data_IF_345475279934
#
_entry.id   IF_345475279934
#
_cell.length_a   1.000
_cell.length_b   1.000
_cell.length_c   1.000
_cell.angle_alpha   90.00
_cell.angle_beta   90.00
_cell.angle_gamma   90.00
#
_symmetry.space_group_name_H-M   'P 1'
#
loop_
_entity.id
_entity.type
_entity.pdbx_description
1 polymer ?
#
# COMPACT_ATOMS: atom_id res chain seq x y z
N UNK A 1 -68.92 2.32 38.85
CA UNK A 1 -68.29 1.35 39.43
C UNK A 1 -67.12 1.22 39.52
N UNK A 2 -66.50 0.80 40.71
CA UNK A 2 -65.22 0.85 41.51
C UNK A 2 -64.00 -0.12 41.16
N UNK A 3 -62.79 0.28 41.35
CA UNK A 3 -61.78 -0.19 41.99
C UNK A 3 -60.71 0.17 42.42
N UNK A 4 -60.05 1.00 43.72
CA UNK A 4 -59.18 1.47 44.56
C UNK A 4 -57.85 0.62 44.42
N UNK A 5 -57.24 1.25 44.98
CA UNK A 5 -55.47 1.07 44.75
C UNK A 5 -54.90 0.15 45.65
N UNK A 6 -53.73 -0.22 45.31
CA UNK A 6 -52.48 -0.93 46.18
C UNK A 6 -51.50 -1.23 45.03
N UNK A 7 -50.20 -0.98 45.63
CA UNK A 7 -49.14 -0.55 46.51
C UNK A 7 -47.87 -0.13 46.16
N UNK A 8 -47.00 0.64 46.86
CA UNK A 8 -45.94 1.56 46.73
C UNK A 8 -44.84 0.19 46.77
N UNK A 9 -43.74 0.17 46.34
CA UNK A 9 -42.31 -0.81 46.68
C UNK A 9 -41.59 0.42 46.58
N UNK A 10 -40.55 0.24 47.71
CA UNK A 10 -39.35 1.27 48.48
C UNK A 10 -38.23 0.71 47.22
N UNK A 11 -37.34 2.09 47.04
CA UNK A 11 -36.07 1.43 46.24
C UNK A 11 -35.20 0.00 46.61
N UNK A 12 -34.83 -0.59 45.83
CA UNK A 12 -34.51 -1.85 46.51
C UNK A 12 -32.89 -1.31 46.43
N UNK A 13 -32.21 -1.14 47.36
CA UNK A 13 -30.88 -0.84 47.41
C UNK A 13 -30.14 -2.75 46.96
N UNK A 14 -29.37 -3.02 46.21
CA UNK A 14 -28.37 -3.73 46.33
C UNK A 14 -26.79 -3.46 45.78
N UNK A 15 -26.44 -3.37 46.86
CA UNK A 15 -24.36 -3.45 46.75
C UNK A 15 -23.90 -3.18 45.78
N UNK A 16 -23.20 -1.87 45.74
CA UNK A 16 -22.01 -1.27 45.33
C UNK A 16 -21.19 -2.41 45.55
N UNK A 17 -20.61 -3.64 44.29
CA UNK A 17 -19.08 -4.47 44.41
C UNK A 17 -18.48 -3.37 43.94
N UNK A 18 -17.42 -3.21 44.79
CA UNK A 18 -16.78 -2.40 44.89
C UNK A 18 -15.22 -3.14 43.82
N UNK A 19 -15.20 -2.43 42.47
CA UNK A 19 -14.07 -2.49 42.03
C UNK A 19 -12.24 -2.60 42.56
N UNK A 20 -11.93 -3.62 42.37
CA UNK A 20 -10.54 -3.29 43.28
C UNK A 20 -9.55 -2.53 42.82
N UNK A 21 -9.15 -1.53 43.28
CA UNK A 21 -8.71 -0.60 43.31
C UNK A 21 -6.84 -1.24 42.80
N UNK A 22 -6.74 -0.98 41.31
CA UNK A 22 -5.43 -1.85 40.65
C UNK A 22 -4.47 -0.38 41.30
N UNK A 23 -3.77 -1.21 41.95
CA UNK A 23 -2.47 -0.48 43.08
C UNK A 23 -1.50 -0.19 41.55
N UNK A 24 -0.77 1.04 41.65
CA UNK A 24 -0.01 1.29 40.90
C UNK A 24 1.44 0.70 40.47
N UNK A 25 1.78 0.21 39.51
CA UNK A 25 3.54 -0.06 39.25
C UNK A 25 4.23 0.69 39.80
N UNK A 26 5.08 0.08 40.69
CA UNK A 26 6.27 0.65 41.63
C UNK A 26 7.20 1.13 40.04
N UNK A 27 7.70 2.31 40.28
CA UNK A 27 8.87 3.16 39.43
C UNK A 27 9.87 2.20 39.77
N UNK A 28 10.77 1.80 38.62
CA UNK A 28 11.72 1.45 39.08
C UNK A 28 12.46 0.73 37.80
N UNK A 29 13.85 1.42 36.99
CA UNK A 29 14.40 0.85 35.91
C UNK A 29 14.21 1.35 34.42
N UNK A 30 14.90 1.79 33.79
CA UNK A 30 14.75 1.78 32.70
C UNK A 30 15.94 0.47 31.94
N UNK A 31 16.14 -0.15 31.15
CA UNK A 31 16.70 -0.60 30.14
C UNK A 31 17.46 -0.39 29.14
N UNK A 32 18.74 0.63 29.01
CA UNK A 32 18.97 0.89 28.24
C UNK A 32 19.74 0.22 27.37
N UNK A 33 19.04 -1.15 26.39
CA UNK A 33 19.80 -1.86 25.93
C UNK A 33 19.01 -1.95 24.67
N UNK A 34 19.80 -1.88 23.78
CA UNK A 34 20.02 -2.36 22.15
C UNK A 34 19.68 -3.75 21.53
N UNK A 35 18.26 -3.74 20.88
CA UNK A 35 17.32 -4.92 20.77
C UNK A 35 18.74 -5.98 19.82
N UNK A 36 18.49 -7.09 20.02
CA UNK A 36 19.38 -8.07 18.71
C UNK A 36 17.89 -9.13 18.32
N UNK A 37 17.65 -8.45 17.14
CA UNK A 37 16.22 -9.28 16.00
C UNK A 37 16.53 -9.34 14.84
N UNK A 38 17.72 -8.85 14.42
CA UNK A 38 18.13 -8.58 12.91
C UNK A 38 18.64 -10.09 12.21
N UNK A 39 18.83 -11.32 12.89
CA UNK A 39 19.22 -12.74 12.25
C UNK A 39 18.77 -13.98 12.65
N UNK A 40 17.51 -13.98 13.64
CA UNK A 40 17.03 -15.06 14.36
C UNK A 40 15.46 -15.57 14.17
N UNK A 41 14.42 -14.27 13.62
CA UNK A 41 13.00 -14.44 13.49
C UNK A 41 13.01 -14.41 11.66
N UNK A 42 13.51 -14.56 11.03
CA UNK A 42 13.32 -14.24 9.55
C UNK A 42 13.62 -15.81 9.15
N UNK A 43 12.59 -16.17 8.81
CA UNK A 43 12.63 -17.76 7.70
C UNK A 43 11.62 -17.09 6.60
N UNK A 44 12.51 -17.20 5.14
CA UNK A 44 12.16 -17.20 4.02
C UNK A 44 10.79 -17.80 4.13
N UNK A 45 9.48 -17.21 3.42
CA UNK A 45 8.33 -17.59 2.67
C UNK A 45 8.81 -18.20 1.53
N UNK A 46 9.24 -19.76 1.10
CA UNK A 46 9.62 -19.93 0.10
C UNK A 46 8.31 -19.17 -1.02
N UNK A 47 8.49 -18.60 -1.65
CA UNK A 47 7.78 -18.11 -3.35
C UNK A 47 7.31 -19.41 -3.67
N UNK A 48 6.23 -20.06 -4.08
CA UNK A 48 6.58 -20.45 -5.12
C UNK A 48 7.01 -20.25 -6.37
N UNK A 49 8.32 -21.21 -6.79
CA UNK A 49 9.27 -21.01 -8.23
C UNK A 49 8.64 -20.62 -8.92
N UNK A 50 8.27 -19.42 -9.49
CA UNK A 50 7.37 -18.97 -10.63
C UNK A 50 8.87 -19.08 -11.84
N UNK A 51 8.99 -20.22 -12.44
CA UNK A 51 10.15 -21.04 -13.26
C UNK A 51 9.20 -20.15 -14.83
N UNK A 52 9.26 -19.08 -15.02
CA UNK A 52 8.79 -18.42 -16.18
C UNK A 52 10.02 -17.67 -16.52
N UNK A 53 11.11 -19.05 -17.38
CA UNK A 53 12.13 -18.28 -17.85
C UNK A 53 11.83 -17.36 -19.17
N UNK A 54 11.28 -16.54 -19.43
CA UNK A 54 10.85 -15.25 -20.05
C UNK A 54 10.14 -14.03 -19.83
N UNK A 55 10.61 -12.90 -20.58
CA UNK A 55 10.33 -11.48 -19.93
C UNK A 55 9.02 -10.85 -19.58
N UNK A 56 8.45 -11.74 -19.22
CA UNK A 56 7.06 -11.94 -19.07
C UNK A 56 6.72 -10.97 -17.70
N UNK A 57 6.65 -9.54 -17.94
CA UNK A 57 6.16 -8.42 -17.02
C UNK A 57 4.74 -8.70 -16.20
N UNK A 58 4.55 -9.31 -15.07
CA UNK A 58 3.40 -9.44 -14.44
C UNK A 58 2.33 -8.24 -14.34
N UNK A 59 1.23 -8.68 -15.00
CA UNK A 59 0.35 -7.33 -15.11
C UNK A 59 -0.52 -7.07 -13.33
N UNK A 60 -0.30 -6.18 -13.28
CA UNK A 60 -1.31 -5.62 -11.78
C UNK A 60 -1.79 -4.56 -12.26
N UNK A 61 -2.56 -4.50 -11.39
CA UNK A 61 -3.41 -2.99 -11.40
C UNK A 61 -3.71 -1.78 -9.81
N UNK A 62 -3.76 -0.82 -9.81
CA UNK A 62 -4.26 -0.18 -8.29
C UNK A 62 -5.67 0.31 -8.70
N UNK A 63 -6.78 0.23 -7.94
CA UNK A 63 -7.97 1.16 -8.04
C UNK A 63 -8.26 1.70 -6.82
N UNK A 64 -8.38 3.29 -7.13
CA UNK A 64 -9.21 3.90 -5.78
C UNK A 64 -10.59 3.45 -5.77
N UNK A 65 -10.70 3.12 -4.88
CA UNK A 65 -12.45 3.08 -4.76
C UNK A 65 -13.01 3.99 -4.00
N UNK A 66 -13.05 5.19 -5.30
CA UNK A 66 -13.69 6.36 -5.05
C UNK A 66 -15.21 6.47 -5.52
N UNK A 67 -16.33 7.19 -5.16
CA UNK A 67 -17.25 6.68 -5.27
C UNK A 67 -18.16 5.02 -4.99
N UNK A 68 -19.36 4.27 -5.69
CA UNK A 68 -19.96 3.39 -4.80
C UNK A 68 -18.80 2.41 -5.11
N UNK A 69 -18.99 1.49 -4.10
CA UNK A 69 -17.51 -0.05 -4.07
C UNK A 69 -17.78 -0.88 -4.67
N UNK A 70 -19.22 -0.40 -5.65
CA UNK A 70 -19.54 -1.68 -7.19
C UNK A 70 -18.62 -1.45 -8.29
N UNK A 71 -18.09 -0.01 -8.27
CA UNK A 71 -17.20 0.58 -9.59
C UNK A 71 -15.79 0.00 -8.98
N UNK A 72 -15.40 -0.30 -8.18
CA UNK A 72 -13.98 -1.51 -7.66
C UNK A 72 -14.21 -2.72 -8.33
N UNK A 73 -15.20 -2.76 -8.24
CA UNK A 73 -15.55 -4.20 -8.51
C UNK A 73 -15.88 -4.60 -10.19
N UNK A 74 -16.68 -3.82 -10.61
CA UNK A 74 -16.66 -4.16 -11.64
C UNK A 74 -14.99 -3.33 -13.12
N UNK A 75 -14.39 -2.55 -12.68
CA UNK A 75 -13.31 -2.36 -13.18
C UNK A 75 -12.14 -3.66 -12.28
N UNK A 76 -12.32 -4.42 -11.53
CA UNK A 76 -11.65 -5.57 -10.91
C UNK A 76 -11.94 -6.85 -12.29
N UNK A 77 -13.58 -6.88 -12.99
CA UNK A 77 -13.66 -8.16 -13.23
C UNK A 77 -13.24 -7.69 -14.30
N UNK A 78 -13.43 -6.73 -15.43
CA UNK A 78 -12.49 -6.31 -16.21
C UNK A 78 -11.19 -6.10 -16.48
N UNK A 79 -10.43 -5.91 -15.36
CA UNK A 79 -9.05 -6.67 -15.33
C UNK A 79 -8.85 -7.64 -15.23
N UNK A 80 -9.45 -8.55 -14.57
CA UNK A 80 -9.64 -10.13 -14.33
C UNK A 80 -9.82 -10.78 -15.98
N UNK A 81 -10.27 -10.43 -16.71
CA UNK A 81 -10.98 -10.79 -17.84
C UNK A 81 -10.10 -10.40 -19.13
N UNK A 82 -9.15 -9.45 -19.03
CA UNK A 82 -8.22 -8.93 -19.63
C UNK A 82 -7.00 -9.50 -19.62
N UNK A 83 -6.47 -10.16 -18.37
CA UNK A 83 -5.48 -11.12 -18.01
C UNK A 83 -4.80 -10.55 -16.75
N UNK A 84 -4.88 -9.59 -15.87
CA UNK A 84 -4.06 -8.87 -14.81
C UNK A 84 -4.49 -9.92 -13.92
N UNK A 85 -3.07 -10.31 -13.19
CA UNK A 85 -2.92 -11.39 -12.14
C UNK A 85 -3.58 -10.75 -10.74
N UNK A 86 -3.19 -9.31 -10.30
CA UNK A 86 -3.02 -8.54 -9.13
C UNK A 86 -3.99 -7.46 -8.99
N UNK A 87 -4.96 -7.50 -8.44
CA UNK A 87 -5.78 -6.06 -7.90
C UNK A 87 -5.36 -5.69 -6.25
N UNK A 88 -4.62 -4.36 -6.41
CA UNK A 88 -4.13 -3.46 -5.72
C UNK A 88 -5.43 -2.42 -5.27
N UNK A 89 -5.90 -2.23 -3.83
CA UNK A 89 -7.36 -1.03 -3.87
C UNK A 89 -6.34 -0.17 -2.97
N UNK A 90 -6.73 1.39 -3.09
CA UNK A 90 -5.83 2.04 -2.16
C UNK A 90 -6.19 2.67 -0.63
N UNK A 91 -5.99 2.68 0.18
CA UNK A 91 -6.31 3.17 1.68
C UNK A 91 -6.28 4.21 1.72
N UNK A 92 -7.58 5.54 0.87
CA UNK A 92 -7.22 6.66 1.18
C UNK A 92 -8.07 7.05 2.61
N UNK A 93 -8.53 6.55 3.36
CA UNK A 93 -9.17 6.95 4.69
C UNK A 93 -10.04 7.86 3.83
N UNK A 94 -10.68 9.03 4.56
CA UNK A 94 -11.50 10.14 4.21
C UNK A 94 -12.07 10.26 2.93
N UNK A 95 -10.83 10.15 2.14
CA UNK A 95 -11.03 10.78 0.49
C UNK A 95 -11.84 9.51 -0.43
N UNK A 96 -12.01 8.31 0.15
CA UNK A 96 -12.90 6.71 -0.88
C UNK A 96 -13.16 5.75 0.44
N UNK A 97 -13.93 4.98 -0.67
CA UNK A 97 -14.34 4.08 0.40
C UNK A 97 -13.81 3.05 1.17
N UNK A 98 -14.17 2.41 2.74
CA UNK A 98 -13.62 1.65 3.20
C UNK A 98 -12.49 0.80 2.89
N UNK A 99 -11.04 0.55 2.54
CA UNK A 99 -10.12 -0.56 1.71
C UNK A 99 -10.83 -1.73 1.99
N UNK A 100 -10.72 -2.57 3.11
CA UNK A 100 -11.04 -3.65 3.18
C UNK A 100 -12.71 -4.47 2.92
N UNK A 101 -13.32 -3.26 3.09
CA UNK A 101 -14.75 -3.43 2.96
C UNK A 101 -14.70 -3.53 0.95
N UNK A 102 -14.27 -2.70 0.09
CA UNK A 102 -13.81 -2.22 -1.40
C UNK A 102 -13.07 -4.19 -1.48
N UNK A 103 -11.65 -4.67 -0.88
CA UNK A 103 -11.36 -5.59 -0.94
C UNK A 103 -11.99 -6.82 -0.77
N UNK A 104 -13.01 -7.02 -0.08
CA UNK A 104 -14.12 -7.94 0.37
C UNK A 104 -14.70 -8.03 -1.25
N UNK A 105 -15.41 -6.66 -1.44
CA UNK A 105 -16.52 -7.23 -2.37
C UNK A 105 -15.80 -7.87 -4.08
N UNK A 106 -14.75 -7.15 -3.98
CA UNK A 106 -13.82 -7.69 -5.37
C UNK A 106 -12.88 -8.81 -4.87
N UNK A 107 -12.89 -9.18 -3.69
CA UNK A 107 -12.39 -10.80 -3.67
C UNK A 107 -13.95 -12.03 -4.14
N UNK A 108 -15.01 -10.99 -3.46
CA UNK A 108 -16.27 -12.20 -3.76
C UNK A 108 -16.54 -12.48 -5.35
N UNK A 109 -16.39 -10.68 -6.03
CA UNK A 109 -16.68 -10.74 -7.39
C UNK A 109 -15.74 -11.55 -8.53
N UNK A 110 -14.50 -11.99 -8.15
CA UNK A 110 -13.28 -12.02 -8.70
C UNK A 110 -13.11 -13.88 -8.36
N UNK A 111 -12.69 -14.55 -9.26
CA UNK A 111 -11.88 -15.98 -8.90
C UNK A 111 -10.45 -16.17 -8.76
N UNK A 112 -9.63 -15.25 -9.49
CA UNK A 112 -7.93 -15.71 -9.64
C UNK A 112 -7.07 -14.04 -9.36
N UNK A 113 -7.88 -13.06 -9.16
CA UNK A 113 -7.06 -12.26 -8.97
C UNK A 113 -6.19 -12.01 -7.41
N UNK A 114 -5.25 -11.91 -7.49
CA UNK A 114 -4.40 -11.87 -6.11
C UNK A 114 -5.06 -10.00 -5.69
N UNK A 115 -5.33 -10.42 -4.41
CA UNK A 115 -5.94 -8.98 -3.73
C UNK A 115 -5.61 -8.93 -2.40
N UNK A 116 -5.37 -6.85 -2.38
CA UNK A 116 -4.44 -6.60 -1.23
C UNK A 116 -4.85 -4.98 -1.49
N UNK A 117 -4.30 -4.35 0.10
CA UNK A 117 -4.63 -2.65 -0.07
C UNK A 117 -2.83 -2.90 -0.65
N UNK A 118 -3.38 -1.34 -1.92
CA UNK A 118 -2.01 -0.65 -2.10
C UNK A 118 -1.58 1.07 -2.04
N UNK A 119 -2.15 1.36 -1.03
CA UNK A 119 -1.34 0.42 -0.19
C UNK A 119 -1.94 0.87 1.69
N UNK A 120 -1.95 -0.26 2.68
CA UNK A 120 -2.43 0.68 4.01
C UNK A 120 -1.46 0.85 4.74
N UNK A 121 -1.44 1.45 5.86
CA UNK A 121 -1.08 1.88 6.88
C UNK A 121 -0.74 1.82 8.26
N UNK A 122 0.29 1.96 9.15
CA UNK A 122 0.22 1.14 10.85
C UNK A 122 -0.19 2.10 11.67
N UNK A 123 -0.60 3.22 10.87
CA UNK A 123 -1.40 4.20 11.88
C UNK A 123 -2.85 4.26 11.99
N UNK A 124 -4.33 4.42 10.99
CA UNK A 124 -5.08 3.98 10.92
C UNK A 124 -6.18 3.29 11.78
N UNK A 125 -5.37 1.75 11.33
CA UNK A 125 -5.57 0.55 12.16
C UNK A 125 -4.53 0.06 12.91
N UNK A 126 -4.61 -0.35 13.91
CA UNK A 126 -3.67 -0.90 15.32
C UNK A 126 -3.49 -2.56 13.84
N UNK A 127 -2.02 -3.20 13.96
CA UNK A 127 -1.36 -4.04 13.53
C UNK A 127 -2.26 -5.67 13.61
N UNK A 128 -2.96 -5.45 14.85
CA UNK A 128 -3.64 -7.01 14.75
C UNK A 128 -4.93 -6.96 14.42
N UNK A 129 -5.39 -5.54 14.00
CA UNK A 129 -6.52 -5.49 13.15
C UNK A 129 -6.14 -5.77 11.98
N UNK A 130 -5.23 -5.15 11.58
CA UNK A 130 -4.57 -5.27 9.70
C UNK A 130 -4.66 -6.72 9.71
N UNK A 131 -3.73 -7.68 10.56
CA UNK A 131 -3.75 -9.25 10.51
C UNK A 131 -5.06 -9.56 10.45
N UNK A 132 -5.72 -9.18 11.20
CA UNK A 132 -7.04 -10.30 11.19
C UNK A 132 -7.94 -9.69 10.25
N UNK A 133 -7.52 -8.72 9.50
CA UNK A 133 -8.85 -8.26 8.12
C UNK A 133 -8.29 -9.05 7.24
N UNK A 134 -6.55 -8.96 6.73
CA UNK A 134 -6.15 -9.64 5.37
C UNK A 134 -5.99 -11.20 5.98
N UNK A 135 -6.39 -12.18 6.79
CA UNK A 135 -6.06 -13.17 7.19
C UNK A 135 -7.38 -13.39 6.57
N UNK A 136 -8.74 -13.08 7.03
CA UNK A 136 -10.15 -12.93 7.10
C UNK A 136 -10.65 -12.63 5.42
N UNK A 137 -9.55 -12.12 4.92
CA UNK A 137 -9.90 -11.87 3.17
C UNK A 137 -8.87 -13.21 2.48
N UNK A 138 -7.60 -13.04 3.51
CA UNK A 138 -7.08 -14.56 2.92
C UNK A 138 -8.02 -16.37 2.39
N UNK A 139 -9.12 -15.96 3.91
CA UNK A 139 -9.57 -16.94 3.93
C UNK A 139 -10.85 -16.65 2.99
N UNK A 140 -11.50 -15.70 2.45
CA UNK A 140 -12.51 -15.62 1.85
C UNK A 140 -12.41 -16.05 0.17
N UNK A 141 -11.35 -15.57 0.27
CA UNK A 141 -10.77 -15.22 -1.75
C UNK A 141 -10.10 -16.70 -1.61
N UNK A 142 -10.15 -17.34 -1.02
CA UNK A 142 -9.44 -18.78 -1.28
C UNK A 142 -7.67 -18.92 -1.29
N UNK A 143 -7.47 -17.85 -0.55
CA UNK A 143 -5.54 -17.93 -0.67
C UNK A 143 -5.09 -16.58 -1.34
N UNK A 144 -5.86 -15.76 -1.68
CA UNK A 144 -5.20 -15.01 -2.77
C UNK A 144 -4.91 -13.46 -2.38
N UNK A 145 -4.73 -13.21 -0.69
CA UNK A 145 -4.80 -11.90 0.12
C UNK A 145 -3.22 -11.70 -0.10
N UNK A 146 -2.87 -10.47 -0.03
CA UNK A 146 -1.82 -9.81 0.30
C UNK A 146 -1.74 -8.49 0.95
N UNK A 147 -0.92 -8.42 1.89
CA UNK A 147 -0.74 -7.57 2.68
C UNK A 147 0.38 -6.11 1.90
N UNK A 148 -0.24 -5.24 1.31
CA UNK A 148 0.54 -3.90 0.98
C UNK A 148 0.74 -2.85 2.17
N UNK A 149 1.81 -2.66 2.57
CA UNK A 149 1.96 -1.31 3.49
C UNK A 149 3.04 -0.49 3.51
N UNK A 150 3.05 1.06 4.08
CA UNK A 150 4.15 1.76 3.94
C UNK A 150 4.18 2.93 5.24
N UNK A 151 4.67 4.27 4.85
CA UNK A 151 4.37 4.73 5.50
C UNK A 151 3.35 5.98 5.86
N UNK A 152 1.96 5.75 5.45
CA UNK A 152 0.80 6.23 5.53
C UNK A 152 1.16 7.58 4.62
N UNK A 153 -0.22 8.33 3.82
CA UNK A 153 0.17 9.51 2.95
C UNK A 153 -0.55 10.47 4.06
N UNK A 154 -0.46 11.94 3.86
CA UNK A 154 -0.93 12.90 4.41
C UNK A 154 -1.99 12.87 4.08
N UNK A 155 -2.71 12.91 2.82
CA UNK A 155 -4.46 12.62 2.47
C UNK A 155 -4.99 11.90 3.51
N UNK A 156 -4.25 11.03 3.47
CA UNK A 156 -5.52 9.90 4.48
C UNK A 156 -5.01 9.93 5.87
N UNK A 157 -3.82 10.54 6.51
CA UNK A 157 -3.50 10.96 7.66
C UNK A 157 -4.14 12.15 8.71
N UNK A 158 -3.95 13.69 7.98
CA UNK A 158 -3.86 14.29 8.16
C UNK A 158 -5.38 14.65 8.50
N UNK A 159 -6.58 14.77 7.55
CA UNK A 159 -8.16 14.79 8.12
C UNK A 159 -8.42 13.71 8.91
N UNK A 160 -7.45 12.78 9.39
CA UNK A 160 -7.66 12.11 10.96
C UNK A 160 -6.88 12.59 12.26
N UNK A 161 -6.51 13.90 11.81
CA UNK A 161 -5.37 14.41 12.98
C UNK A 161 -4.34 13.27 13.21
N UNK A 162 -3.74 12.61 12.42
CA UNK A 162 -2.63 11.27 12.93
C UNK A 162 -1.16 12.01 12.49
N UNK A 163 -0.39 12.00 13.32
CA UNK A 163 0.74 12.43 13.44
C UNK A 163 1.31 11.24 12.90
N UNK A 164 2.41 11.22 11.50
CA UNK A 164 2.95 10.48 10.89
C UNK A 164 4.29 10.10 11.73
N UNK A 165 4.52 10.22 13.00
CA UNK A 165 5.57 9.71 14.19
C UNK A 165 6.65 8.66 13.72
N UNK A 166 7.53 8.96 13.23
CA UNK A 166 8.85 7.35 13.20
C UNK A 166 8.21 6.64 11.73
N UNK A 167 7.79 7.11 10.72
CA UNK A 167 7.66 5.72 9.69
C UNK A 167 7.96 4.47 9.67
N UNK A 168 9.54 5.03 9.55
CA UNK A 168 10.47 3.85 9.46
C UNK A 168 10.15 2.38 10.59
N UNK A 169 10.14 2.88 11.86
CA UNK A 169 9.99 1.68 12.68
C UNK A 169 8.36 1.68 12.86
N UNK A 170 7.54 2.44 12.30
CA UNK A 170 5.94 1.79 12.61
C UNK A 170 5.51 1.09 11.50
N UNK A 171 6.17 0.90 10.52
CA UNK A 171 6.17 0.11 9.62
C UNK A 171 6.53 -1.25 9.43
N UNK A 172 8.17 -0.95 10.17
CA UNK A 172 8.81 -2.05 10.75
C UNK A 172 8.15 -2.73 11.44
N UNK A 173 7.82 -2.03 12.28
CA UNK A 173 7.37 -3.12 13.87
C UNK A 173 5.54 -3.87 12.98
N UNK A 174 5.11 -3.03 12.04
CA UNK A 174 3.68 -3.31 11.76
C UNK A 174 4.56 -5.06 10.73
N UNK A 175 5.08 -4.76 9.73
CA UNK A 175 5.65 -6.20 9.06
C UNK A 175 5.95 -7.00 10.06
N UNK A 176 6.78 -7.22 10.94
CA UNK A 176 7.27 -7.87 12.17
C UNK A 176 5.83 -8.75 12.63
N UNK A 177 5.02 -7.82 12.89
CA UNK A 177 3.91 -8.25 14.10
C UNK A 177 3.00 -9.32 13.21
N UNK A 178 2.84 -8.88 11.74
CA UNK A 178 1.71 -9.41 10.95
C UNK A 178 2.38 -10.67 10.17
N UNK A 179 4.22 -10.40 9.88
CA UNK A 179 4.61 -11.97 9.69
C UNK A 179 4.70 -12.94 10.84
N UNK A 180 4.38 -13.02 12.17
CA UNK A 180 4.44 -13.51 12.95
C UNK A 180 3.27 -14.02 13.40
N UNK A 181 2.03 -12.92 13.61
CA UNK A 181 0.70 -13.39 13.03
C UNK A 181 0.07 -14.58 12.12
N UNK A 182 0.54 -14.23 11.23
CA UNK A 182 0.61 -14.84 9.43
C UNK A 182 0.72 -16.40 9.17
N UNK A 183 2.41 -16.81 9.99
CA UNK A 183 3.18 -17.82 10.54
C UNK A 183 2.35 -18.69 11.37
N UNK A 184 1.12 -18.76 12.47
CA UNK A 184 0.20 -18.87 13.13
C UNK A 184 0.91 -18.91 14.72
N UNK A 185 2.04 -18.20 14.82
CA UNK A 185 2.30 -17.96 16.62
C UNK A 185 1.24 -16.79 17.65
N UNK A 186 1.64 -17.34 18.69
CA UNK A 186 0.82 -16.40 19.73
C UNK A 186 2.13 -15.74 19.86
N UNK A 187 1.71 -14.27 19.78
CA UNK A 187 2.65 -13.06 19.49
C UNK A 187 2.42 -12.29 20.97
N UNK A 188 3.47 -11.74 21.59
CA UNK A 188 3.85 -10.62 22.68
C UNK A 188 5.12 -10.01 21.67
N UNK A 189 4.64 -8.37 22.18
CA UNK A 189 5.62 -7.31 21.44
C UNK A 189 5.15 -6.31 21.70
N UNK A 190 6.31 -5.66 22.92
CA UNK A 190 6.20 -4.65 23.40
C UNK A 190 7.07 -3.83 22.74
N UNK A 191 6.63 -3.00 21.17
CA UNK A 191 6.95 -2.20 20.10
C UNK A 191 6.76 -0.79 20.65
N UNK A 192 7.00 0.16 20.22
CA UNK A 192 7.05 1.49 20.27
C UNK A 192 6.10 2.18 19.58
N UNK A 193 5.59 1.41 18.06
CA UNK A 193 4.16 1.48 17.88
C UNK A 193 2.84 0.63 17.66
N UNK A 194 3.87 -0.57 17.96
CA UNK A 194 3.07 -1.99 18.01
C UNK A 194 3.27 -2.95 19.41
N UNK A 195 2.14 -2.64 20.08
CA UNK A 195 1.85 -3.83 21.05
C UNK A 195 0.86 -4.86 20.88
N UNK A 196 1.40 -6.30 21.00
CA UNK A 196 0.37 -7.31 21.69
C UNK A 196 0.77 -8.03 22.67
N UNK A 197 -0.20 -8.53 23.21
CA UNK A 197 0.06 -9.22 24.37
C UNK A 197 -0.38 -10.65 24.14
N UNK A 198 -0.03 -11.88 24.02
CA UNK A 198 -0.62 -13.23 23.47
C UNK A 198 -1.56 -13.33 22.52
N UNK A 199 -1.48 -12.94 21.63
CA UNK A 199 -2.09 -12.18 20.38
C UNK A 199 -2.03 -13.27 19.51
N UNK A 200 -3.00 -14.22 18.83
CA UNK A 200 -2.87 -14.73 17.68
C UNK A 200 -3.87 -15.18 16.89
N UNK A 201 -3.84 -15.54 15.91
CA UNK A 201 -4.97 -15.17 14.46
C UNK A 201 -5.94 -16.33 14.97
N UNK A 202 -7.43 -16.14 14.59
CA UNK A 202 -7.92 -17.74 14.21
C UNK A 202 -7.86 -18.50 12.95
N UNK A 203 -7.54 -17.74 11.86
CA UNK A 203 -7.38 -18.74 10.63
C UNK A 203 -5.64 -17.34 9.82
N UNK A 204 -4.65 -18.22 10.46
CA UNK A 204 -3.49 -18.01 10.08
C UNK A 204 -2.97 -18.97 9.01
N UNK A 205 -2.53 -18.24 7.90
CA UNK A 205 -1.65 -19.15 6.63
C UNK A 205 -0.75 -18.68 6.58
N UNK A 206 0.59 -19.40 6.85
CA UNK A 206 1.94 -19.33 6.65
C UNK A 206 1.84 -18.86 4.68
N UNK A 207 2.54 -17.91 4.71
CA UNK A 207 3.12 -17.47 2.99
C UNK A 207 1.67 -16.49 2.41
N UNK A 208 0.94 -15.79 3.12
CA UNK A 208 0.46 -14.51 3.80
C UNK A 208 1.27 -13.32 2.53
N UNK A 209 1.49 -12.84 1.79
CA UNK A 209 2.62 -12.53 1.46
C UNK A 209 2.65 -10.59 1.90
N UNK A 210 3.99 -10.32 2.55
CA UNK A 210 3.70 -8.77 2.66
C UNK A 210 4.20 -7.98 1.83
N UNK A 211 3.95 -6.98 0.91
CA UNK A 211 4.76 -6.17 0.61
C UNK A 211 4.56 -4.04 0.92
N UNK A 212 6.00 -3.82 0.44
CA UNK A 212 5.97 -2.83 1.05
C UNK A 212 6.21 -1.35 0.26
N UNK A 213 5.63 -0.26 0.29
CA UNK A 213 5.74 0.41 -0.60
C UNK A 213 6.65 1.55 0.01
N UNK A 214 7.24 2.27 -0.58
CA UNK A 214 8.27 3.35 -0.45
C UNK A 214 9.21 3.94 -1.48
N UNK A 215 9.66 5.09 -1.25
CA UNK A 215 10.65 5.79 -1.94
C UNK A 215 12.35 6.11 -1.73
N UNK A 216 12.08 6.16 0.02
CA UNK A 216 13.46 6.75 0.80
C UNK A 216 14.43 5.47 0.85
N UNK A 217 15.45 5.75 0.86
CA UNK A 217 16.76 4.51 0.79
C UNK A 217 16.44 3.62 1.85
N UNK A 218 15.95 4.18 3.27
CA UNK A 218 15.36 3.32 4.59
C UNK A 218 14.38 2.37 4.28
N UNK A 219 13.19 2.62 3.58
CA UNK A 219 12.26 2.42 3.42
C UNK A 219 12.97 0.88 1.92
N UNK A 220 13.41 1.51 1.23
CA UNK A 220 13.90 0.26 0.05
C UNK A 220 14.49 -0.96 0.61
N UNK A 221 15.45 -0.68 1.74
CA UNK A 221 16.34 -1.24 2.73
C UNK A 221 15.20 -1.92 3.49
N UNK A 222 14.66 -1.78 4.20
CA UNK A 222 13.64 -3.01 4.68
C UNK A 222 12.93 -3.28 3.86
N UNK A 223 12.35 -3.20 2.69
CA UNK A 223 11.49 -4.05 1.99
C UNK A 223 12.60 -4.45 1.45
N UNK A 224 13.73 -4.37 1.33
CA UNK A 224 14.76 -5.82 0.84
C UNK A 224 14.61 -6.85 1.99
N UNK A 225 14.79 -6.52 3.52
CA UNK A 225 15.53 -7.17 4.28
C UNK A 225 14.06 -8.02 4.91
N UNK A 226 12.73 -7.64 4.89
CA UNK A 226 11.26 -7.94 5.55
C UNK A 226 10.45 -8.09 4.41
N UNK A 227 10.14 -8.24 3.48
CA UNK A 227 9.21 -8.20 2.95
C UNK A 227 9.26 -9.51 1.23
N UNK A 228 8.32 -10.15 1.15
CA UNK A 228 8.27 -10.70 -0.03
C UNK A 228 8.28 -9.71 -1.27
N UNK A 229 8.00 -8.58 -1.51
CA UNK A 229 8.10 -7.77 -2.43
C UNK A 229 8.03 -6.24 -2.04
N UNK A 230 8.75 -5.52 -2.92
CA UNK A 230 8.63 -3.88 -2.86
C UNK A 230 7.75 -3.35 -4.05
N UNK A 231 6.89 -2.22 -4.03
CA UNK A 231 6.60 -1.48 -4.71
C UNK A 231 7.22 -0.23 -4.80
N UNK A 232 8.16 -0.06 -5.90
CA UNK A 232 8.50 1.32 -6.39
C UNK A 232 7.59 1.97 -7.10
N UNK A 233 7.17 2.68 -6.71
CA UNK A 233 6.04 3.69 -7.72
C UNK A 233 6.12 5.18 -7.85
N UNK A 234 6.28 5.61 -8.71
CA UNK A 234 6.27 7.42 -9.20
C UNK A 234 7.55 7.82 -8.95
N UNK A 235 8.36 6.53 -9.26
CA UNK A 235 10.03 6.96 -9.24
C UNK A 235 10.43 7.59 -10.49
N UNK A 236 11.28 8.92 -10.18
CA UNK A 236 11.91 9.60 -11.04
C UNK A 236 12.88 8.06 -12.26
N UNK A 237 12.70 8.18 -13.33
CA UNK A 237 12.73 7.04 -14.68
C UNK A 237 14.70 6.70 -13.76
N UNK A 238 15.53 7.76 -14.09
CA UNK A 238 16.79 7.37 -13.75
C UNK A 238 16.97 6.52 -12.37
N UNK A 239 16.31 7.04 -11.37
CA UNK A 239 16.80 6.42 -10.21
C UNK A 239 16.00 5.41 -10.10
N UNK A 240 15.29 4.15 -11.01
CA UNK A 240 14.83 3.00 -10.87
C UNK A 240 16.05 1.93 -10.45
N UNK A 241 16.79 1.81 -11.40
CA UNK A 241 18.07 0.69 -11.26
C UNK A 241 18.65 0.65 -10.07
N UNK A 242 18.87 2.37 -9.74
CA UNK A 242 19.59 2.32 -7.82
C UNK A 242 18.78 1.81 -7.04
N UNK A 243 17.16 2.13 -7.24
CA UNK A 243 15.85 1.81 -6.09
C UNK A 243 16.15 0.29 -6.28
N UNK A 244 15.92 -0.40 -6.84
CA UNK A 244 16.44 -2.05 -7.05
C UNK A 244 17.53 -2.39 -6.60
N UNK A 245 18.94 -2.08 -7.09
CA UNK A 245 20.10 -2.38 -6.56
C UNK A 245 19.94 -2.25 -4.95
N UNK A 246 19.74 -0.99 -4.51
CA UNK A 246 19.36 -0.88 -3.17
C UNK A 246 18.37 -2.33 -2.43
N UNK A 247 17.21 -2.56 -2.99
CA UNK A 247 16.50 -2.93 -2.35
C UNK A 247 17.21 -4.77 -2.11
N UNK A 248 17.36 -5.12 -3.69
CA UNK A 248 18.01 -6.74 -3.50
C UNK A 248 19.48 -6.64 -3.45
N UNK A 249 20.28 -5.39 -2.79
CA UNK A 249 21.50 -5.87 -1.99
C UNK A 249 21.02 -5.79 -0.57
N UNK A 250 19.90 -5.16 0.14
CA UNK A 250 19.40 -5.39 1.42
C UNK A 250 18.68 -6.84 1.61
N UNK A 251 18.41 -7.56 0.76
CA UNK A 251 17.98 -8.40 0.42
C UNK A 251 18.84 -9.99 0.84
N UNK A 252 20.02 -9.44 -0.51
CA UNK A 252 20.70 -10.47 -0.35
C UNK A 252 21.73 -10.74 1.04
N UNK A 253 22.05 -9.04 1.51
CA UNK A 253 22.39 -9.41 2.92
C UNK A 253 21.84 -10.19 4.28
N UNK A 254 20.25 -10.07 4.15
CA UNK A 254 19.58 -10.40 4.99
C UNK A 254 19.51 -11.58 4.74
N UNK A 255 19.56 -12.02 3.59
CA UNK A 255 19.20 -14.18 2.84
C UNK A 255 17.88 -14.01 2.09
N UNK A 256 17.13 -12.29 2.25
CA UNK A 256 15.56 -12.55 1.89
C UNK A 256 16.42 -12.11 -0.39
N UNK A 257 14.96 -12.31 -0.85
CA UNK A 257 14.85 -11.76 -2.68
C UNK A 257 14.05 -11.54 -2.71
N UNK A 258 13.61 -10.21 -2.44
CA UNK A 258 12.00 -9.64 -2.84
C UNK A 258 11.42 -9.61 -3.86
N UNK A 259 10.33 -10.08 -4.59
CA UNK A 259 10.39 -9.13 -5.98
C UNK A 259 9.68 -8.00 -5.62
N UNK A 260 9.41 -7.07 -7.42
CA UNK A 260 10.02 -6.07 -7.67
C UNK A 260 8.53 -5.61 -8.74
N UNK A 261 7.81 -5.00 -8.06
CA UNK A 261 6.47 -4.16 -8.65
C UNK A 261 7.00 -2.39 -9.10
N UNK A 262 6.74 -2.52 -10.54
CA UNK A 262 6.82 -0.70 -10.84
C UNK A 262 5.93 -0.65 -10.98
N UNK A 263 5.29 1.29 -10.56
CA UNK A 263 4.15 1.52 -10.83
C UNK A 263 4.76 2.89 -11.33
N UNK A 264 3.77 3.35 -12.62
CA UNK A 264 3.69 4.52 -13.18
C UNK A 264 3.14 4.98 -14.47
N UNK A 265 2.50 5.79 -14.73
CA UNK A 265 1.26 5.97 -15.91
C UNK A 265 1.84 5.70 -17.15
N UNK A 266 1.21 4.86 -17.75
CA UNK A 266 0.96 4.91 -19.25
C UNK A 266 0.40 5.90 -20.13
N UNK A 267 1.38 6.87 -20.86
CA UNK A 267 0.96 8.05 -21.41
C UNK A 267 1.32 7.72 -22.84
N UNK A 268 -0.33 7.38 -23.53
CA UNK A 268 -0.33 7.11 -25.12
C UNK A 268 -0.83 8.48 -25.62
N UNK A 269 -1.33 8.97 -25.00
CA UNK A 269 -1.54 10.50 -25.93
C UNK A 269 -2.22 11.98 -25.04
N UNK A 270 -2.25 12.75 -25.66
CA UNK A 270 -2.68 14.16 -24.67
C UNK A 270 -3.79 14.16 -23.91
N UNK A 271 -4.65 13.13 -23.98
CA UNK A 271 -5.66 12.77 -23.10
C UNK A 271 -5.53 12.51 -21.98
N UNK A 272 -4.36 10.99 -22.04
CA UNK A 272 -4.22 10.76 -21.01
C UNK A 272 -2.83 11.14 -20.05
N UNK A 273 -1.53 12.51 -21.30
CA UNK A 273 -0.88 13.47 -20.20
C UNK A 273 -1.82 14.26 -19.29
N UNK A 274 -2.85 15.05 -20.20
CA UNK A 274 -3.55 15.83 -19.21
C UNK A 274 -3.96 14.76 -18.16
N UNK A 275 -4.55 14.28 -18.12
CA UNK A 275 -4.81 13.12 -16.98
C UNK A 275 -3.84 12.82 -15.76
N UNK A 276 -2.28 12.57 -16.21
CA UNK A 276 -1.48 12.69 -15.29
C UNK A 276 -1.08 14.02 -14.92
N UNK A 277 -1.52 14.73 -15.20
CA UNK A 277 -0.85 16.30 -14.76
C UNK A 277 -1.44 16.60 -13.07
N UNK A 278 -2.34 16.66 -12.54
CA UNK A 278 -2.67 16.61 -11.71
C UNK A 278 -2.67 16.11 -10.65
N UNK A 279 -1.93 14.20 -10.69
CA UNK A 279 -1.23 13.78 -9.89
C UNK A 279 0.05 14.07 -10.01
N UNK A 280 0.41 15.38 -10.91
CA UNK A 280 2.01 15.34 -10.92
C UNK A 280 2.51 16.43 -10.19
N UNK A 281 1.81 16.97 -9.96
CA UNK A 281 1.32 18.68 -8.95
C UNK A 281 2.30 18.03 -7.53
N UNK A 282 1.41 17.27 -6.69
CA UNK A 282 2.17 17.08 -5.40
C UNK A 282 3.61 16.25 -5.61
N UNK A 283 3.73 15.37 -6.79
CA UNK A 283 4.56 14.51 -6.81
C UNK A 283 6.35 15.37 -6.96
N UNK A 284 5.88 16.47 -8.11
CA UNK A 284 6.70 17.31 -8.39
C UNK A 284 7.38 18.36 -7.18
N UNK A 285 6.78 19.07 -6.57
CA UNK A 285 6.91 19.77 -5.27
C UNK A 285 7.58 18.86 -4.43
N UNK A 286 7.51 17.83 -4.31
CA UNK A 286 8.15 17.06 -2.82
C UNK A 286 9.02 16.45 -2.93
N UNK A 287 9.57 16.10 -4.79
CA UNK A 287 10.75 15.50 -5.20
C UNK A 287 11.48 16.01 -4.99
N UNK A 288 12.51 15.00 -4.29
CA UNK A 288 14.28 15.76 -3.99
C UNK A 288 14.68 17.13 -4.56
N UNK A 289 15.43 17.70 -4.55
CA UNK A 289 16.01 19.36 -4.85
C UNK A 289 17.31 19.00 -6.13
N UNK A 290 17.74 17.77 -5.96
CA UNK A 290 18.57 17.53 -7.10
C UNK A 290 17.67 16.67 -8.46
N UNK A 291 16.66 16.13 -8.24
CA UNK A 291 15.68 16.05 -8.87
C UNK A 291 15.31 16.74 -9.95
N UNK A 292 14.32 17.82 -9.08
CA UNK A 292 13.62 19.35 -9.75
C UNK A 292 14.91 19.86 -10.26
N UNK A 293 16.53 19.98 -10.15
CA UNK A 293 17.72 20.15 -10.76
C UNK A 293 17.68 19.69 -12.11
N UNK A 294 17.00 18.25 -11.91
CA UNK A 294 17.72 18.24 -13.26
C UNK A 294 16.30 18.06 -14.50
N UNK A 295 15.22 17.90 -13.71
CA UNK A 295 14.13 18.36 -14.81
C UNK A 295 13.81 19.96 -15.18
N UNK A 296 14.76 20.53 -14.36
CA UNK A 296 14.77 22.19 -14.26
C UNK A 296 13.33 22.78 -14.11
N UNK A 297 13.01 21.71 -12.68
CA UNK A 297 12.00 22.66 -11.89
C UNK A 297 12.26 23.97 -11.05
N UNK A 298 12.49 24.90 -11.35
CA UNK A 298 12.94 26.14 -10.43
C UNK A 298 11.88 26.42 -8.97
N UNK A 299 12.37 26.43 -8.15
CA UNK A 299 11.95 26.93 -7.25
C UNK A 299 10.43 28.00 -6.76
N UNK A 300 10.90 28.99 -8.00
CA UNK A 300 9.73 29.85 -8.36
C UNK A 300 8.28 29.30 -8.80
N UNK A 301 8.54 28.41 -10.12
CA UNK A 301 7.83 27.19 -10.54
C UNK A 301 6.89 25.99 -9.57
N UNK A 302 8.21 25.53 -8.94
CA UNK A 302 7.60 24.55 -7.26
C UNK A 302 6.42 25.70 -6.56
N UNK A 303 6.71 26.90 -6.34
CA UNK A 303 5.91 27.60 -5.26
C UNK A 303 4.58 27.97 -5.81
N UNK A 304 4.60 28.58 -7.28
CA UNK A 304 3.37 28.39 -8.11
C UNK A 304 2.13 27.53 -7.90
N UNK A 305 3.31 26.00 -8.28
CA UNK A 305 2.44 24.88 -7.98
C UNK A 305 1.62 24.59 -6.55
N UNK A 306 2.86 25.01 -5.79
CA UNK A 306 2.16 24.67 -3.88
C UNK A 306 0.81 25.86 -3.62
N UNK A 307 1.02 26.86 -4.47
CA UNK A 307 0.43 27.86 -4.54
C UNK A 307 -1.29 27.52 -4.76
N UNK A 308 -1.25 27.07 -6.11
CA UNK A 308 -2.14 26.78 -7.02
C UNK A 308 -2.94 24.97 -6.27
N UNK A 309 -2.34 24.57 -5.54
CA UNK A 309 -2.94 23.40 -4.94
C UNK A 309 -3.97 23.67 -3.79
N UNK A 310 -3.79 24.69 -3.28
CA UNK A 310 -5.17 25.53 -2.29
C UNK A 310 -6.19 25.27 -2.84
N UNK A 311 -6.37 25.25 -3.97
CA UNK A 311 -7.44 25.76 -5.16
C UNK A 311 -7.69 24.32 -5.70
N UNK A 312 -6.98 23.03 -5.78
CA UNK A 312 -7.37 21.44 -6.34
C UNK A 312 -6.14 21.26 -7.03
N UNK A 313 -6.00 19.94 -7.53
CA UNK A 313 -5.09 19.20 -8.17
C UNK A 313 -5.62 19.68 -9.21
N UNK A 314 -6.55 20.13 -10.45
CA UNK A 314 -6.92 20.71 -11.67
C UNK A 314 -6.38 22.40 -11.65
N UNK A 315 -6.16 22.66 -10.84
CA UNK A 315 -6.03 24.47 -10.83
C UNK A 315 -4.06 23.94 -10.28
N UNK A 316 -3.53 23.12 -10.08
CA UNK A 316 -2.35 22.90 -10.25
C UNK A 316 -1.77 22.37 -11.10
N UNK A 317 -2.35 21.82 -11.56
CA UNK A 317 -2.35 21.17 -13.05
C UNK A 317 -1.63 22.04 -14.57
N UNK A 318 -2.69 23.00 -14.30
CA UNK A 318 -2.50 24.41 -15.29
C UNK A 318 -0.88 24.68 -15.71
N UNK A 319 -0.28 24.60 -14.26
CA UNK A 319 0.89 25.06 -14.07
C UNK A 319 2.24 24.11 -14.58
N UNK A 320 2.44 22.73 -14.49
CA UNK A 320 2.51 21.59 -14.94
C UNK A 320 2.84 21.54 -16.21
N UNK A 321 4.52 21.55 -16.67
CA UNK A 321 5.03 21.48 -17.67
C UNK A 321 4.75 19.96 -17.87
N UNK A 322 4.77 19.48 -19.31
CA UNK A 322 4.84 17.29 -20.11
C UNK A 322 6.56 17.31 -19.52
N UNK A 323 7.73 18.25 -19.68
CA UNK A 323 9.14 18.07 -20.17
C UNK A 323 8.92 18.07 -18.38
N UNK A 324 8.34 18.37 -17.23
CA UNK A 324 8.75 17.80 -16.00
C UNK A 324 7.86 16.40 -15.52
N UNK A 325 6.70 16.22 -16.44
CA UNK A 325 6.14 15.14 -16.51
C UNK A 325 7.05 13.45 -16.68
N UNK A 326 6.89 13.53 -18.29
CA UNK A 326 7.85 12.74 -19.08
C UNK A 326 9.15 11.77 -18.27
N UNK A 327 10.06 12.69 -17.00
CA UNK A 327 11.16 11.75 -16.57
C UNK A 327 10.29 10.91 -15.54
N UNK A 328 8.78 10.55 -14.99
CA UNK A 328 8.34 10.14 -14.21
C UNK A 328 7.50 8.70 -15.26
N UNK A 329 7.12 9.00 -16.10
CA UNK A 329 5.74 8.32 -16.62
C UNK A 329 6.52 7.76 -17.78
N UNK A 330 5.68 6.17 -18.26
CA UNK A 330 6.22 5.94 -19.75
C UNK A 330 5.46 6.53 -20.55
N UNK A 331 5.89 6.94 -21.64
CA UNK A 331 4.94 7.76 -22.57
C UNK A 331 5.40 7.72 -23.84
N UNK A 332 4.37 7.52 -24.89
CA UNK A 332 5.31 7.57 -26.55
C UNK A 332 3.52 6.29 -26.70
N UNK A 333 3.83 6.14 -28.25
CA UNK A 333 2.89 5.32 -28.82
C UNK A 333 2.66 4.02 -27.96
N UNK A 334 1.57 2.87 -28.14
CA UNK A 334 1.44 1.77 -27.23
C UNK A 334 2.36 0.72 -27.72
N UNK A 335 3.40 0.82 -28.27
CA UNK A 335 4.39 -0.03 -28.83
C UNK A 335 5.56 0.50 -28.56
N UNK A 336 5.85 2.13 -28.23
CA UNK A 336 7.14 2.65 -27.81
C UNK A 336 6.55 2.11 -25.98
N UNK A 337 5.92 2.31 -25.83
CA UNK A 337 5.73 2.29 -24.28
C UNK A 337 5.74 0.49 -24.20
N UNK A 338 5.63 -0.26 -24.61
CA UNK A 338 5.88 -1.70 -24.30
C UNK A 338 7.34 -2.34 -24.30
N UNK A 339 7.99 -1.03 -25.47
CA UNK A 339 9.10 -1.42 -25.51
C UNK A 339 10.04 -0.79 -24.45
N UNK A 340 9.61 0.92 -23.82
CA UNK A 340 10.61 1.13 -23.05
C UNK A 340 10.28 0.50 -21.48
N UNK A 341 8.74 -0.48 -21.33
CA UNK A 341 8.34 -0.60 -19.73
C UNK A 341 8.72 -2.63 -19.98
N UNK A 342 9.21 -2.78 -20.87
CA UNK A 342 10.01 -4.32 -21.57
C UNK A 342 11.75 -3.84 -21.19
N UNK A 343 12.16 -3.12 -21.89
CA UNK A 343 13.14 -2.31 -21.52
C UNK A 343 13.88 -2.10 -19.98
N UNK A 344 13.37 -1.41 -19.39
CA UNK A 344 13.20 -1.55 -18.01
C UNK A 344 12.88 -2.18 -17.21
N UNK A 345 12.52 -3.47 -17.27
CA UNK A 345 11.92 -4.44 -16.64
C UNK A 345 12.78 -5.14 -16.77
N UNK A 346 13.20 -5.79 -17.95
CA UNK A 346 14.96 -7.07 -18.57
C UNK A 346 15.78 -6.19 -17.93
N UNK A 347 16.57 -4.63 -17.64
CA UNK A 347 17.41 -4.06 -17.34
C UNK A 347 17.70 -4.13 -16.30
N UNK A 348 16.63 -4.16 -15.29
CA UNK A 348 16.67 -3.90 -13.33
C UNK A 348 16.33 -5.03 -12.79
N UNK A 349 15.80 -6.11 -13.58
CA UNK A 349 15.19 -7.09 -13.05
C UNK A 349 13.67 -7.17 -12.22
N UNK A 350 12.68 -6.64 -12.59
CA UNK A 350 11.32 -5.86 -12.37
C UNK A 350 10.81 -6.89 -12.93
N UNK A 351 9.52 -7.56 -12.08
CA UNK A 351 8.88 -8.56 -12.36
C UNK A 351 7.60 -8.28 -12.65
N UNK A 352 6.85 -7.01 -11.72
CA UNK A 352 5.17 -7.21 -12.01
C UNK A 352 5.67 -5.49 -12.88
N UNK A 353 4.60 -5.44 -13.22
CA UNK A 353 3.79 -3.92 -13.72
C UNK A 353 2.62 -3.63 -13.57
N UNK A 354 2.43 -2.40 -12.42
CA UNK A 354 1.27 -1.90 -11.96
C UNK A 354 0.97 -0.74 -12.57
N UNK A 355 -0.34 -0.65 -13.53
CA UNK A 355 -1.18 -0.11 -13.62
C UNK A 355 -2.20 0.77 -12.95
N UNK A 356 -1.77 2.15 -12.55
CA UNK A 356 -2.50 3.38 -11.42
C UNK A 356 -3.92 3.50 -11.91
N UNK A 357 -5.11 3.34 -11.62
CA UNK A 357 -6.11 3.73 -11.70
C UNK A 357 -6.58 4.57 -11.09
N UNK A 358 -6.16 6.15 -10.94
CA UNK A 358 -6.47 7.02 -9.90
C UNK A 358 -7.85 8.19 -10.00
N UNK A 359 -8.48 7.80 -11.44
CA UNK A 359 -9.79 8.60 -11.24
C UNK A 359 -10.63 7.48 -12.12
N UNK A 360 -11.39 7.89 -11.62
CA UNK A 360 -13.03 7.00 -12.26
C UNK A 360 -12.77 6.73 -13.89
N UNK A 361 -12.61 7.91 -14.86
CA UNK A 361 -12.87 8.07 -16.40
C UNK A 361 -10.97 8.29 -16.43
N UNK A 362 -10.48 7.84 -17.39
CA UNK A 362 -10.96 6.81 -18.10
C UNK A 362 -10.13 5.57 -17.62
N UNK A 363 -10.67 4.87 -16.76
CA UNK A 363 -10.22 4.09 -15.97
C UNK A 363 -10.01 2.48 -16.82
N UNK A 364 -11.31 2.02 -17.38
CA UNK A 364 -11.26 1.35 -18.88
C UNK A 364 -10.36 1.23 -19.70
N UNK A 365 -10.50 2.82 -20.44
CA UNK A 365 -9.30 2.92 -21.80
C UNK A 365 -8.16 2.62 -20.82
N UNK A 366 -7.35 2.78 -19.40
CA UNK A 366 -5.90 2.61 -18.80
C UNK A 366 -5.90 1.06 -18.94
N UNK A 367 -6.68 0.48 -18.56
CA UNK A 367 -6.77 -1.25 -18.44
C UNK A 367 -6.25 -1.56 -19.67
N UNK A 368 -7.47 -1.54 -20.67
CA UNK A 368 -7.35 -1.94 -22.09
C UNK A 368 -6.10 -1.00 -22.62
N UNK A 369 -5.48 -0.31 -22.27
CA UNK A 369 -4.33 -0.03 -22.95
C UNK A 369 -2.65 -0.85 -22.73
N UNK A 370 -2.75 -0.93 -21.19
CA UNK A 370 -2.33 -1.45 -20.13
C UNK A 370 -2.31 -3.04 -20.65
N UNK A 371 -3.56 -3.57 -20.79
CA UNK A 371 -3.34 -4.77 -21.47
C UNK A 371 -2.72 -5.39 -22.75
N UNK A 372 -2.71 -4.17 -23.62
CA UNK A 372 -2.09 -4.07 -24.93
C UNK A 372 -0.45 -3.87 -25.14
N UNK A 373 -0.44 -2.87 -24.06
CA UNK A 373 1.38 -2.61 -23.29
C UNK A 373 1.69 -3.64 -23.26
N UNK A 374 1.07 -4.15 -22.43
CA UNK A 374 1.64 -5.81 -21.44
C UNK A 374 1.85 -6.78 -22.51
N UNK A 375 1.16 -6.65 -23.52
CA UNK A 375 1.05 -8.37 -24.67
C UNK A 375 -0.11 -9.05 -24.37
N UNK A 376 -1.03 -8.70 -23.38
CA UNK A 376 -1.98 -9.97 -22.56
C UNK A 376 -2.91 -9.97 -23.76
N UNK A 377 -3.57 -9.08 -24.66
CA UNK A 377 -4.27 -8.43 -25.97
C UNK A 377 -3.88 -7.90 -27.21
N UNK A 378 -4.51 -7.86 -27.93
CA UNK A 378 -3.53 -7.34 -29.74
C UNK A 378 -3.81 -6.29 -29.76
#
# INVERSE_FOLDING_TARGET
MPSAPARGCRPASRSATSIPAATPPSAGRSPTRPWPWATECWRPSKPASDNRVGSVVRPEFNVLPHGPVERAVELARLAESLGYERCWVYDEGLAASDVYVALTAVAAATESLEVGPGITNPYTRHAGATAGAIASLDELSGGRAFLGVGAGGSLTLDPLGIARERPLAAVRETVAACRRLFSGETVTVEGAHVRLSEASLLNARAGIEIWLAGRGPRMLELGGTACDGVLVDFLYKPHVGAAVERIRAAGRAAGNDPRIAYSTMLVTDDDTMAAVKPHMTYRLVDTPPEVQEAIGLSEADAAVIRAALADGLEAAAEHVRDEWALPFVIAGTPGECAEELHSLAAQHGIESFLVPLLDDEPAEKLLHSGAKIMGMIE
#
